data_IF_467938758436
#
_entry.id   IF_467938758436
#
_cell.length_a   1.000
_cell.length_b   1.000
_cell.length_c   1.000
_cell.angle_alpha   90.00
_cell.angle_beta   90.00
_cell.angle_gamma   90.00
#
_symmetry.space_group_name_H-M   'P 1'
#
loop_
_entity.id
_entity.type
_entity.pdbx_description
1 polymer ?
#
# COMPACT_ATOMS: atom_id res chain seq x y z
N UNK A 1 -1.35 25.15 19.68
CA UNK A 1 -1.51 23.67 20.32
C UNK A 1 -0.09 22.45 20.34
N UNK A 2 -0.42 22.47 21.93
CA UNK A 2 0.58 21.25 22.11
C UNK A 2 0.12 20.13 21.96
N UNK A 3 0.60 19.06 20.93
CA UNK A 3 0.22 17.67 20.58
C UNK A 3 0.72 16.35 21.21
N UNK A 4 2.01 16.93 21.89
CA UNK A 4 2.71 15.89 22.28
C UNK A 4 1.74 14.72 23.20
N UNK A 5 0.53 15.75 24.05
CA UNK A 5 -0.34 15.08 24.92
C UNK A 5 -1.35 14.54 24.21
N UNK A 6 -1.41 14.60 23.03
CA UNK A 6 -2.51 14.20 22.39
C UNK A 6 -2.31 12.80 21.20
N UNK A 7 -1.66 13.12 20.90
CA UNK A 7 -0.47 11.56 19.81
C UNK A 7 -0.49 10.34 21.39
N UNK A 8 -0.60 9.14 20.67
CA UNK A 8 -0.02 8.08 21.85
C UNK A 8 1.45 7.96 21.16
N UNK A 9 2.03 7.23 22.01
CA UNK A 9 3.59 7.16 22.05
C UNK A 9 4.08 6.83 20.89
N UNK A 10 3.38 5.50 20.16
CA UNK A 10 3.56 4.43 19.17
C UNK A 10 3.53 5.80 17.62
N UNK A 11 3.37 6.52 17.50
CA UNK A 11 2.93 7.48 17.07
C UNK A 11 4.04 8.70 16.84
N UNK A 12 4.43 9.47 18.09
CA UNK A 12 5.24 10.06 18.41
C UNK A 12 6.56 9.85 18.09
N UNK A 13 7.27 8.14 18.42
CA UNK A 13 8.09 7.38 17.45
C UNK A 13 8.26 7.64 16.54
N UNK A 14 6.99 8.15 15.36
CA UNK A 14 7.37 7.17 14.12
C UNK A 14 8.16 8.61 13.21
N UNK A 15 9.30 8.52 12.90
CA UNK A 15 10.20 9.42 11.89
C UNK A 15 9.29 9.91 10.61
N UNK A 16 9.32 10.75 10.36
CA UNK A 16 8.70 11.52 8.87
C UNK A 16 9.37 10.87 7.76
N UNK A 17 8.97 10.12 6.82
CA UNK A 17 9.52 10.33 5.01
C UNK A 17 10.54 11.16 4.75
N UNK A 18 11.82 11.17 4.73
CA UNK A 18 12.70 12.46 4.11
C UNK A 18 12.21 12.49 2.87
N UNK A 19 11.42 11.32 2.05
CA UNK A 19 11.27 11.82 0.61
C UNK A 19 10.18 12.74 0.75
N UNK A 20 9.54 13.53 1.20
CA UNK A 20 8.29 14.18 1.07
C UNK A 20 9.14 15.73 1.05
N UNK A 21 10.15 15.86 1.51
CA UNK A 21 11.16 17.16 1.97
C UNK A 21 11.46 16.85 0.38
N UNK A 22 12.17 16.14 -0.50
CA UNK A 22 12.33 16.09 -2.01
C UNK A 22 11.56 16.43 -3.08
N UNK A 23 9.63 16.11 -3.34
CA UNK A 23 9.00 16.58 -3.18
C UNK A 23 8.92 18.09 -3.43
N UNK A 24 8.93 18.46 -2.06
CA UNK A 24 8.45 20.00 -1.93
C UNK A 24 9.74 20.98 -2.62
N UNK A 25 11.02 20.28 -2.68
CA UNK A 25 12.10 20.95 -3.06
C UNK A 25 11.92 20.49 -4.89
N UNK A 26 11.76 19.31 -5.35
CA UNK A 26 11.37 19.04 -6.80
C UNK A 26 10.07 20.24 -7.14
N UNK A 27 8.73 20.34 -6.49
CA UNK A 27 8.02 21.15 -6.93
C UNK A 27 8.29 22.92 -7.32
N UNK A 28 9.25 23.65 -6.47
CA UNK A 28 9.93 24.26 -6.64
C UNK A 28 10.96 24.78 -7.67
N UNK A 29 10.90 24.14 -8.34
CA UNK A 29 11.58 24.01 -9.93
C UNK A 29 10.73 24.00 -11.04
N UNK A 30 10.92 24.28 -12.14
CA UNK A 30 10.28 24.47 -13.05
C UNK A 30 10.56 23.09 -14.18
N UNK A 31 11.89 22.99 -14.24
CA UNK A 31 12.61 22.52 -15.00
C UNK A 31 13.72 20.87 -14.11
N UNK A 32 12.70 20.34 -13.83
CA UNK A 32 13.41 19.14 -12.62
C UNK A 32 13.00 17.73 -13.50
N UNK A 33 14.19 17.20 -13.89
CA UNK A 33 14.21 15.64 -14.11
C UNK A 33 14.13 14.85 -12.75
N UNK A 34 12.85 14.30 -12.28
CA UNK A 34 12.80 13.63 -11.81
C UNK A 34 13.23 12.06 -11.03
N UNK A 35 14.08 11.33 -10.29
CA UNK A 35 14.31 10.11 -10.46
C UNK A 35 13.92 9.83 -9.05
N UNK A 36 13.03 10.20 -8.33
CA UNK A 36 12.89 10.04 -6.72
C UNK A 36 11.50 8.92 -6.57
N UNK A 37 10.63 8.83 -7.60
CA UNK A 37 9.48 8.16 -7.34
C UNK A 37 9.37 7.34 -8.59
N UNK A 38 9.09 5.80 -8.30
CA UNK A 38 9.31 4.82 -9.62
C UNK A 38 7.47 4.89 -9.63
N UNK A 39 7.07 5.90 -11.22
CA UNK A 39 5.98 5.78 -11.18
C UNK A 39 6.03 6.04 -13.25
N UNK A 40 4.92 5.09 -14.47
CA UNK A 40 5.27 4.84 -15.29
C UNK A 40 5.21 6.06 -16.08
N UNK A 41 6.30 7.09 -16.57
CA UNK A 41 5.95 8.02 -17.67
C UNK A 41 4.73 7.59 -18.37
N UNK A 42 4.14 6.88 -19.08
CA UNK A 42 3.57 6.05 -19.68
C UNK A 42 1.64 6.31 -19.20
N UNK A 43 1.08 7.29 -19.81
CA UNK A 43 -0.19 7.48 -19.80
C UNK A 43 -0.98 6.11 -19.10
N UNK A 44 -2.09 6.05 -18.51
CA UNK A 44 -2.86 4.28 -18.71
C UNK A 44 -3.66 4.49 -20.19
N UNK A 45 -3.52 3.04 -20.43
CA UNK A 45 -3.76 3.04 -21.40
C UNK A 45 -5.83 3.04 -22.11
N UNK A 46 -5.42 3.48 -23.23
CA UNK A 46 -7.31 4.19 -23.33
C UNK A 46 -8.01 2.97 -22.78
N UNK A 47 -8.20 1.88 -23.23
CA UNK A 47 -9.11 1.00 -23.16
C UNK A 47 -9.34 0.77 -21.30
N UNK A 48 -8.55 1.47 -20.42
CA UNK A 48 -8.54 1.24 -19.27
C UNK A 48 -9.83 2.84 -19.06
N UNK A 49 -8.96 3.40 -19.38
CA UNK A 49 -9.50 4.85 -18.56
C UNK A 49 -10.85 4.82 -19.47
N UNK A 50 -10.89 4.62 -20.78
CA UNK A 50 -12.75 4.49 -21.30
C UNK A 50 -13.61 3.57 -20.42
N UNK A 51 -13.18 2.67 -19.90
CA UNK A 51 -13.69 2.20 -19.42
C UNK A 51 -14.07 2.59 -17.71
N UNK A 52 -13.31 2.97 -17.13
CA UNK A 52 -13.70 4.06 -15.74
C UNK A 52 -14.65 4.99 -16.02
N UNK A 53 -14.46 5.85 -17.42
CA UNK A 53 -15.06 6.97 -17.70
C UNK A 53 -16.71 6.45 -17.75
N UNK A 54 -16.92 5.42 -18.28
CA UNK A 54 -18.67 4.22 -18.43
C UNK A 54 -18.69 4.07 -17.21
N UNK A 55 -17.76 3.87 -16.63
CA UNK A 55 -18.37 3.58 -15.10
C UNK A 55 -18.79 4.49 -14.11
N UNK A 56 -18.62 5.65 -14.12
CA UNK A 56 -18.54 7.02 -13.99
C UNK A 56 -20.28 7.10 -14.40
N UNK A 57 -20.02 7.42 -15.52
CA UNK A 57 -21.52 7.85 -16.44
C UNK A 57 -22.53 7.24 -16.31
N UNK A 58 -22.35 5.67 -15.90
CA UNK A 58 -23.46 4.55 -15.38
C UNK A 58 -24.08 5.08 -13.87
N UNK A 59 -23.37 5.90 -13.00
CA UNK A 59 -23.21 6.21 -11.52
C UNK A 59 -23.40 5.26 -10.76
N UNK A 60 -22.25 4.04 -11.24
CA UNK A 60 -21.76 3.04 -10.38
C UNK A 60 -20.69 3.24 -9.25
N UNK A 61 -21.39 4.71 -8.13
CA UNK A 61 -20.21 5.34 -7.41
C UNK A 61 -21.30 4.73 -5.87
N UNK A 62 -21.79 3.61 -5.91
CA UNK A 62 -21.97 3.14 -4.56
C UNK A 62 -21.26 2.33 -3.61
N UNK A 63 -21.39 2.05 -2.23
CA UNK A 63 -20.62 1.13 -1.65
C UNK A 63 -21.05 0.04 -1.83
N UNK A 64 -19.50 -0.90 -1.85
CA UNK A 64 -18.85 -2.34 -2.08
C UNK A 64 -19.20 -2.96 -1.00
N UNK A 65 -19.03 -4.28 -1.35
CA UNK A 65 -18.99 -4.90 0.13
C UNK A 65 -17.33 -4.69 0.47
N UNK A 66 -17.52 -5.40 2.14
CA UNK A 66 -15.25 -4.63 2.35
C UNK A 66 -14.85 -5.36 1.69
N UNK A 67 -14.79 -6.74 1.39
CA UNK A 67 -13.55 -7.24 1.24
C UNK A 67 -13.41 -6.85 -0.72
N UNK A 68 -14.15 -6.21 -1.05
CA UNK A 68 -14.01 -5.45 -2.66
C UNK A 68 -14.87 -6.12 -4.00
N UNK A 69 -15.81 -5.60 -4.95
CA UNK A 69 -16.32 -5.73 -5.90
C UNK A 69 -15.98 -7.69 -6.08
N UNK A 70 -17.30 -8.54 -6.01
CA UNK A 70 -17.20 -9.57 -6.24
C UNK A 70 -16.68 -10.21 -7.62
N UNK A 71 -16.96 -9.78 -8.58
CA UNK A 71 -16.91 -9.29 -10.23
C UNK A 71 -15.11 -9.30 -10.34
N UNK A 72 -14.68 -8.02 -9.84
CA UNK A 72 -12.63 -7.78 -9.55
C UNK A 72 -12.69 -8.66 -8.63
N UNK A 73 -12.91 -9.57 -7.36
CA UNK A 73 -12.47 -10.51 -7.12
C UNK A 73 -11.97 -12.00 -7.72
N UNK A 74 -12.88 -12.00 -8.76
CA UNK A 74 -13.19 -13.06 -9.94
C UNK A 74 -11.75 -12.98 -10.70
N UNK A 75 -12.12 -11.26 -11.01
CA UNK A 75 -11.48 -11.47 -12.26
C UNK A 75 -9.21 -11.43 -11.64
N UNK A 76 -9.30 -11.03 -10.38
CA UNK A 76 -8.32 -11.06 -9.98
C UNK A 76 -7.54 -13.02 -9.71
N UNK A 77 -8.67 -13.49 -8.97
CA UNK A 77 -8.54 -15.11 -9.38
C UNK A 77 -8.15 -15.51 -10.15
N UNK A 78 -8.79 -15.20 -11.69
CA UNK A 78 -8.46 -15.91 -12.93
C UNK A 78 -7.34 -15.35 -13.45
N UNK A 79 -7.01 -14.18 -12.68
CA UNK A 79 -5.07 -13.50 -13.14
C UNK A 79 -4.37 -14.07 -12.83
N UNK A 80 -4.74 -14.58 -11.11
CA UNK A 80 -3.49 -14.93 -10.98
C UNK A 80 -3.37 -16.87 -11.14
N UNK A 81 -4.42 -17.29 -11.19
CA UNK A 81 -4.54 -18.59 -11.84
C UNK A 81 -4.10 -18.89 -13.05
N UNK A 82 -3.86 -17.47 -14.17
CA UNK A 82 -3.52 -17.96 -15.36
C UNK A 82 -1.94 -17.88 -15.72
N UNK A 83 -1.56 -16.65 -14.93
CA UNK A 83 0.40 -16.51 -14.40
C UNK A 83 1.08 -17.57 -13.69
N UNK A 84 0.48 -17.89 -12.22
CA UNK A 84 0.88 -18.22 -11.29
C UNK A 84 0.35 -19.90 -11.23
N UNK A 85 -0.94 -20.47 -11.98
CA UNK A 85 -1.08 -21.89 -11.67
C UNK A 85 -1.66 -22.17 -9.94
N UNK A 86 -2.25 -20.92 -9.68
CA UNK A 86 -2.73 -20.81 -8.19
C UNK A 86 -4.44 -20.22 -8.22
N UNK A 87 -4.85 -21.12 -7.39
CA UNK A 87 -6.57 -20.89 -7.23
C UNK A 87 -6.75 -20.52 -6.05
N UNK A 88 -7.64 -19.27 -6.00
CA UNK A 88 -8.04 -19.06 -4.45
C UNK A 88 -9.64 -18.95 -4.53
N UNK A 89 -10.76 -18.86 -3.57
CA UNK A 89 -11.86 -18.67 -3.43
C UNK A 89 -12.13 -16.91 -3.38
N UNK A 90 -12.88 -16.66 -4.93
CA UNK A 90 -12.96 -15.52 -4.90
C UNK A 90 -13.62 -14.67 -4.10
N UNK A 91 -14.49 -15.39 -3.12
CA UNK A 91 -15.79 -14.72 -1.84
C UNK A 91 -14.87 -14.90 -1.21
N UNK A 92 -14.04 -15.45 -0.38
CA UNK A 92 -13.37 -15.57 1.15
C UNK A 92 -12.27 -15.72 1.28
N UNK A 93 -11.42 -15.98 -0.13
CA UNK A 93 -9.72 -15.38 0.15
C UNK A 93 -9.52 -14.64 -0.60
N UNK A 94 -10.37 -13.52 -1.22
CA UNK A 94 -9.40 -12.54 -1.97
C UNK A 94 -10.12 -11.03 -1.15
N UNK A 95 -9.35 -10.02 -1.06
CA UNK A 95 -9.57 -9.05 -0.37
C UNK A 95 -8.58 -7.44 -1.03
N UNK A 96 -10.21 -6.74 -1.64
CA UNK A 96 -9.25 -5.85 -2.23
C UNK A 96 -8.67 -4.56 -1.13
N UNK A 97 -7.98 -4.25 -1.06
CA UNK A 97 -7.47 -3.07 -0.06
C UNK A 97 -7.24 -1.70 -0.78
N UNK A 98 -7.06 -0.47 -0.27
CA UNK A 98 -6.42 0.61 -0.85
C UNK A 98 -4.92 0.95 -0.87
N UNK A 99 -4.81 0.16 -2.09
CA UNK A 99 -3.17 -0.16 -2.60
C UNK A 99 -2.35 -1.16 -1.56
N UNK A 100 -0.90 -1.73 -1.69
CA UNK A 100 -0.62 -2.15 -1.01
C UNK A 100 0.23 -2.32 0.26
N UNK A 101 0.12 -0.76 0.66
CA UNK A 101 0.46 -0.61 1.63
C UNK A 101 -0.77 -0.94 3.10
N UNK A 102 -2.01 -0.42 2.63
CA UNK A 102 -2.95 -1.49 3.29
C UNK A 102 -2.85 -2.74 3.49
N UNK A 103 -2.68 -3.69 2.26
CA UNK A 103 -2.77 -4.93 2.37
C UNK A 103 -1.73 -5.62 3.51
N UNK A 104 0.09 -5.25 2.86
CA UNK A 104 0.87 -5.33 4.04
C UNK A 104 0.03 -4.99 5.72
N UNK A 105 -0.65 -3.88 5.89
CA UNK A 105 -0.45 -3.08 7.27
C UNK A 105 -1.72 -4.71 7.73
N UNK A 106 -2.45 -4.99 7.22
CA UNK A 106 -3.91 -5.73 7.35
C UNK A 106 -3.04 -7.25 7.81
N UNK A 107 -2.15 -7.69 6.79
CA UNK A 107 -1.32 -8.89 7.28
C UNK A 107 -0.65 -8.61 8.02
N UNK A 108 0.11 -7.93 9.01
CA UNK A 108 1.07 -7.86 9.71
C UNK A 108 0.37 -7.66 11.01
N UNK A 109 -1.02 -6.88 10.89
CA UNK A 109 -2.40 -7.01 12.14
C UNK A 109 -2.76 -8.28 12.50
N UNK A 110 -2.72 -9.08 11.29
CA UNK A 110 -3.40 -10.31 11.28
C UNK A 110 -2.39 -11.56 12.03
N UNK A 111 -1.73 -11.17 11.43
CA UNK A 111 -0.45 -12.73 11.57
C UNK A 111 0.26 -12.42 13.21
N UNK A 112 1.16 -11.28 13.50
CA UNK A 112 1.87 -11.05 14.25
C UNK A 112 1.53 -10.34 15.63
N UNK A 113 1.75 -10.95 16.77
CA UNK A 113 1.29 -10.25 18.42
C UNK A 113 2.85 -9.88 18.99
N UNK A 114 2.32 -9.38 19.99
CA UNK A 114 3.45 -8.50 21.09
C UNK A 114 4.43 -9.61 21.04
N UNK A 115 5.56 -9.61 20.66
CA UNK A 115 6.93 -9.98 21.09
C UNK A 115 7.59 -11.17 20.03
N UNK A 116 6.79 -11.15 18.57
CA UNK A 116 6.85 -11.66 17.51
C UNK A 116 8.21 -10.67 16.83
N UNK A 117 9.02 -11.33 15.94
CA UNK A 117 9.95 -10.95 15.23
C UNK A 117 9.50 -10.39 13.49
N UNK A 118 10.17 -9.66 13.30
CA UNK A 118 9.89 -9.06 11.69
C UNK A 118 10.69 -9.02 11.27
N UNK A 119 11.63 -9.67 10.20
CA UNK A 119 12.70 -9.61 9.62
C UNK A 119 12.50 -8.41 8.49
N UNK A 120 13.10 -7.07 8.31
CA UNK A 120 13.16 -6.66 7.01
C UNK A 120 14.32 -6.16 6.40
N UNK A 121 14.25 -6.47 5.20
CA UNK A 121 15.65 -6.25 4.62
C UNK A 121 16.00 -5.52 4.37
N UNK A 122 17.03 -4.44 4.46
CA UNK A 122 17.65 -3.15 3.95
C UNK A 122 18.27 -2.97 2.23
N UNK A 123 18.06 -2.30 1.56
CA UNK A 123 17.19 -1.00 1.72
C UNK A 123 15.53 -1.59 1.31
N UNK A 124 14.66 -1.42 1.79
CA UNK A 124 13.52 -1.76 1.46
C UNK A 124 12.21 -0.82 1.05
N UNK A 125 11.18 -1.14 0.89
CA UNK A 125 10.04 -0.26 0.79
C UNK A 125 9.93 0.61 2.50
N UNK A 126 9.44 1.50 2.03
CA UNK A 126 9.48 2.70 3.01
C UNK A 126 8.48 2.41 4.07
N UNK A 127 7.59 2.16 3.78
CA UNK A 127 6.36 2.03 4.37
C UNK A 127 6.48 0.72 5.85
N UNK A 128 7.75 -0.87 5.38
CA UNK A 128 7.47 -1.84 6.51
C UNK A 128 7.76 -1.77 8.02
N UNK A 129 8.70 -0.61 7.89
CA UNK A 129 9.36 -0.05 9.16
C UNK A 129 8.08 0.48 10.25
N UNK A 130 7.44 1.79 9.66
CA UNK A 130 5.94 2.09 10.47
C UNK A 130 5.04 1.33 10.37
N UNK A 131 5.13 0.39 9.51
CA UNK A 131 3.45 -0.69 10.27
C UNK A 131 4.30 -1.84 11.11
N UNK A 132 4.97 -2.18 10.75
CA UNK A 132 5.47 -3.12 12.27
C UNK A 132 5.80 -2.66 13.27
N UNK A 133 6.07 -1.07 13.86
CA UNK A 133 6.70 -0.59 14.67
C UNK A 133 5.35 -0.06 15.92
N UNK A 134 4.12 0.21 14.93
CA UNK A 134 2.90 0.67 15.98
C UNK A 134 2.30 -0.87 16.66
N UNK A 135 3.15 -1.92 16.34
CA UNK A 135 2.63 -2.95 16.83
C UNK A 135 3.38 -3.99 17.58
N UNK A 136 3.90 -2.97 18.24
CA UNK A 136 5.21 -3.31 19.18
C UNK A 136 5.68 -4.69 19.03
N UNK A 137 6.23 -4.71 18.23
CA UNK A 137 7.28 -5.88 17.70
C UNK A 137 8.77 -5.58 17.72
N UNK A 138 9.36 -6.35 17.88
CA UNK A 138 10.98 -6.33 17.84
C UNK A 138 11.33 -6.28 16.51
N UNK A 139 11.43 -5.55 15.43
CA UNK A 139 11.65 -5.46 14.09
C UNK A 139 13.55 -6.03 14.04
N UNK A 140 14.17 -6.70 13.61
CA UNK A 140 15.69 -6.85 12.97
C UNK A 140 15.61 -6.64 11.95
N UNK A 141 16.68 -5.59 11.68
CA UNK A 141 17.21 -5.33 10.69
C UNK A 141 18.07 -6.40 9.85
N UNK A 142 17.82 -7.12 8.19
CA UNK A 142 18.45 -8.11 7.96
C UNK A 142 20.28 -6.64 7.53
N UNK A 143 20.76 -6.62 7.72
CA UNK A 143 22.08 -5.73 6.82
C UNK A 143 22.20 -7.05 5.80
N UNK A 144 22.33 -6.86 4.45
CA UNK A 144 23.29 -7.51 3.45
C UNK A 144 24.68 -7.53 3.95
N UNK A 145 24.87 -8.38 3.89
CA UNK A 145 27.01 -8.66 4.42
C UNK A 145 27.42 -8.53 2.20
#
# INVERSE_FOLDING_TARGET
MDYENILSRKVQDLQFSGIRKFFDIAASYDDVISLSVGEPDFKTPWAIRKEAIRVLEKGRTNYTANAGLADLRIAINDYINDRLHVSYDPLHEILVTVGGSEAIDLAIRALIDTGNEVLIPQPSFVCYGPIVTPVSYTHLRAHET
#
